data_IF_942189187944
#
_entry.id   IF_942189187944
#
_cell.length_a   1.000
_cell.length_b   1.000
_cell.length_c   1.000
_cell.angle_alpha   90.00
_cell.angle_beta   90.00
_cell.angle_gamma   90.00
#
_symmetry.space_group_name_H-M   'P 1'
#
loop_
_entity.id
_entity.type
_entity.pdbx_description
1 polymer ?
#
# COMPACT_ATOMS: atom_id res chain seq x y z
N UNK A 1 3.70 42.68 55.24
CA UNK A 1 4.66 42.94 54.17
C UNK A 1 4.37 41.97 52.87
N UNK A 2 3.61 42.03 51.90
CA UNK A 2 2.95 41.36 51.44
C UNK A 2 4.01 41.51 49.99
N UNK A 3 4.54 40.87 49.67
CA UNK A 3 5.78 40.56 48.52
C UNK A 3 4.88 40.33 47.38
N UNK A 4 4.65 41.34 46.47
CA UNK A 4 3.93 41.01 45.43
C UNK A 4 4.79 40.32 44.31
N UNK A 5 4.45 39.39 44.30
CA UNK A 5 4.22 37.93 43.16
C UNK A 5 4.00 39.03 42.12
N UNK A 6 5.06 40.10 41.16
CA UNK A 6 5.06 40.40 39.96
C UNK A 6 4.76 39.08 38.97
N UNK A 7 4.38 38.75 38.39
CA UNK A 7 4.49 37.40 37.26
C UNK A 7 4.87 38.33 36.47
N UNK A 8 6.39 38.42 36.11
CA UNK A 8 6.82 38.83 34.66
C UNK A 8 6.56 37.89 33.49
N UNK A 9 5.83 38.53 32.82
CA UNK A 9 4.62 37.79 31.41
C UNK A 9 6.28 37.19 31.20
N UNK A 10 5.98 35.54 30.88
CA UNK A 10 7.22 34.47 30.61
C UNK A 10 7.73 34.65 29.42
N UNK A 11 8.21 35.43 28.77
CA UNK A 11 9.31 35.57 28.07
C UNK A 11 9.24 33.78 26.97
N UNK A 12 8.56 33.39 26.07
CA UNK A 12 8.48 32.21 25.38
C UNK A 12 9.22 32.52 24.47
N UNK A 13 10.90 31.71 24.74
CA UNK A 13 11.95 31.96 23.80
C UNK A 13 11.46 31.02 22.20
N UNK A 14 10.65 30.27 22.98
CA UNK A 14 10.30 29.27 21.36
C UNK A 14 9.28 30.12 20.84
N UNK A 15 8.39 30.71 21.12
CA UNK A 15 7.45 31.36 19.93
C UNK A 15 8.25 32.40 19.63
N UNK A 16 9.16 33.05 20.18
CA UNK A 16 10.23 34.27 19.77
C UNK A 16 10.97 33.79 18.25
N UNK A 17 11.76 32.24 18.79
CA UNK A 17 12.40 31.44 17.77
C UNK A 17 11.55 31.46 16.62
N UNK A 18 10.19 30.66 16.79
CA UNK A 18 9.42 30.74 15.66
C UNK A 18 8.89 31.54 14.86
N UNK A 19 8.12 33.02 15.31
CA UNK A 19 8.66 33.97 14.58
C UNK A 19 9.60 34.29 13.78
N UNK A 20 10.49 34.27 14.19
CA UNK A 20 11.35 34.86 13.45
C UNK A 20 12.02 33.34 12.22
N UNK A 21 12.06 32.15 12.61
CA UNK A 21 12.34 31.76 11.60
C UNK A 21 11.02 31.34 10.58
N UNK A 22 9.97 32.06 11.16
CA UNK A 22 8.54 31.86 9.86
C UNK A 22 8.83 33.50 9.09
N UNK A 23 9.28 34.35 9.80
CA UNK A 23 9.89 35.46 8.46
C UNK A 23 10.71 35.49 7.54
N UNK A 24 11.96 34.08 8.27
CA UNK A 24 12.86 33.97 7.14
C UNK A 24 12.35 33.09 6.39
N UNK A 25 11.41 31.93 6.89
CA UNK A 25 11.03 30.88 5.54
C UNK A 25 10.11 32.11 4.55
N UNK A 26 9.60 33.24 4.84
CA UNK A 26 8.58 33.73 3.70
C UNK A 26 9.38 35.03 3.25
N UNK A 27 11.14 34.92 3.56
CA UNK A 27 12.18 35.34 2.73
C UNK A 27 12.65 34.57 1.80
N UNK A 28 12.37 32.95 1.57
CA UNK A 28 13.07 31.92 1.43
C UNK A 28 14.65 31.68 1.74
N UNK A 29 14.70 31.73 2.65
CA UNK A 29 16.22 31.80 3.90
C UNK A 29 16.09 30.16 4.70
N UNK A 30 15.90 29.50 4.07
CA UNK A 30 15.57 28.02 4.60
C UNK A 30 16.47 27.85 5.44
N UNK A 31 18.09 27.91 5.25
CA UNK A 31 18.93 27.68 6.06
C UNK A 31 19.13 28.45 7.61
N UNK A 32 18.88 29.70 7.22
CA UNK A 32 19.00 30.09 8.57
C UNK A 32 17.73 30.23 9.69
N UNK A 33 16.51 29.88 8.67
CA UNK A 33 14.91 29.57 9.42
C UNK A 33 15.45 28.38 10.14
N UNK A 34 16.14 27.46 9.99
CA UNK A 34 16.21 25.88 10.11
C UNK A 34 17.30 25.83 11.28
N UNK A 35 18.45 27.00 11.30
CA UNK A 35 18.77 27.10 12.42
C UNK A 35 17.95 27.88 14.18
N UNK A 36 17.38 28.65 13.73
CA UNK A 36 16.41 29.19 14.58
C UNK A 36 15.60 28.37 15.14
N UNK A 37 14.89 27.19 14.36
CA UNK A 37 13.67 26.20 14.64
C UNK A 37 14.56 25.32 15.27
N UNK A 38 16.02 24.86 15.31
CA UNK A 38 17.00 24.07 16.28
C UNK A 38 16.71 24.32 17.58
N UNK A 39 17.04 26.20 17.78
CA UNK A 39 16.84 26.54 19.33
C UNK A 39 15.89 26.32 19.71
N UNK A 40 14.61 26.59 18.61
CA UNK A 40 13.25 26.55 19.17
C UNK A 40 12.96 25.04 20.15
N UNK A 41 13.53 24.57 19.13
CA UNK A 41 13.16 22.92 20.06
C UNK A 41 14.40 22.78 20.76
N UNK A 42 15.20 23.20 21.28
CA UNK A 42 16.37 22.93 22.06
C UNK A 42 15.53 23.09 23.31
N UNK A 43 14.68 24.36 23.15
CA UNK A 43 13.82 25.13 24.50
C UNK A 43 12.78 24.18 24.74
N UNK A 44 12.02 24.07 23.30
CA UNK A 44 11.19 22.75 24.19
C UNK A 44 10.83 21.72 22.66
N UNK A 45 10.52 20.79 23.27
CA UNK A 45 11.34 19.16 22.12
C UNK A 45 9.57 19.15 21.35
N UNK A 46 8.89 19.51 22.09
CA UNK A 46 7.22 18.95 21.88
C UNK A 46 6.62 20.32 21.12
N UNK A 47 7.18 21.37 20.55
CA UNK A 47 7.09 22.31 20.03
C UNK A 47 6.38 22.42 18.00
N UNK A 48 5.16 21.59 18.57
CA UNK A 48 4.79 21.11 17.11
C UNK A 48 4.68 21.85 15.91
N UNK A 49 4.49 23.24 16.02
CA UNK A 49 4.57 24.32 14.78
C UNK A 49 5.83 24.36 14.45
N UNK A 50 7.16 24.29 15.40
CA UNK A 50 8.41 24.02 14.88
C UNK A 50 9.01 23.11 14.21
N UNK A 51 8.09 22.02 14.53
CA UNK A 51 8.91 20.76 13.89
C UNK A 51 7.62 21.12 12.11
N UNK A 52 6.49 21.36 12.39
CA UNK A 52 5.98 21.10 11.12
C UNK A 52 6.70 22.38 9.82
N UNK A 53 7.35 22.97 10.95
CA UNK A 53 8.13 24.38 9.67
C UNK A 53 8.96 24.10 9.33
N UNK A 54 9.88 23.37 10.21
CA UNK A 54 11.22 22.59 10.02
C UNK A 54 10.94 21.51 8.75
N UNK A 55 9.82 20.79 8.53
CA UNK A 55 10.27 19.58 8.04
C UNK A 55 9.63 20.27 6.23
N UNK A 56 9.20 21.34 6.47
CA UNK A 56 8.65 22.50 5.49
C UNK A 56 9.84 23.41 4.73
N UNK A 57 10.76 23.52 5.40
CA UNK A 57 11.88 24.09 5.52
C UNK A 57 12.83 22.97 4.44
N UNK A 58 12.96 22.04 5.36
CA UNK A 58 13.79 20.65 4.52
C UNK A 58 13.15 20.53 3.36
N UNK A 59 11.84 20.37 3.46
CA UNK A 59 10.94 20.04 1.91
C UNK A 59 12.00 20.95 0.74
N UNK A 60 11.94 22.34 0.84
CA UNK A 60 12.16 22.95 0.18
C UNK A 60 13.72 22.97 -0.40
N UNK A 61 14.63 22.71 0.81
CA UNK A 61 16.10 21.94 0.13
C UNK A 61 15.92 20.84 -0.29
N UNK A 62 15.57 20.23 -0.67
CA UNK A 62 14.95 18.69 -0.90
C UNK A 62 15.68 17.63 -0.28
N UNK A 63 15.62 18.18 1.39
CA UNK A 63 15.98 17.19 2.18
C UNK A 63 15.02 16.01 3.03
N UNK A 64 14.09 15.25 1.88
CA UNK A 64 12.96 14.62 1.94
C UNK A 64 12.66 13.67 3.03
N UNK A 65 14.54 13.28 3.62
CA UNK A 65 15.01 12.08 4.14
C UNK A 65 14.37 12.90 6.00
N UNK A 66 15.18 13.76 6.04
CA UNK A 66 14.73 15.09 7.37
C UNK A 66 13.45 15.33 7.39
N UNK A 67 12.95 15.81 6.25
CA UNK A 67 11.43 16.60 6.28
C UNK A 67 10.61 15.24 6.38
N UNK A 68 10.85 13.86 6.37
CA UNK A 68 9.91 12.53 6.58
C UNK A 68 10.28 12.53 8.36
N UNK A 69 11.39 12.44 8.62
CA UNK A 69 11.41 12.29 10.41
C UNK A 69 10.63 13.35 11.08
N UNK A 70 10.90 14.70 11.00
CA UNK A 70 10.19 15.65 11.69
C UNK A 70 7.98 15.56 11.52
N UNK A 71 7.56 15.07 10.54
CA UNK A 71 6.60 15.03 9.93
C UNK A 71 5.96 13.84 10.83
N UNK A 72 6.76 13.16 10.65
CA UNK A 72 6.52 11.24 11.66
C UNK A 72 6.37 11.76 13.33
N UNK A 73 7.42 12.64 13.58
CA UNK A 73 7.27 13.58 15.04
C UNK A 73 5.76 13.86 15.42
N UNK A 74 5.71 14.53 14.56
CA UNK A 74 4.59 15.28 14.66
C UNK A 74 3.04 14.64 14.06
N UNK A 75 3.13 13.33 13.91
CA UNK A 75 2.20 12.64 13.82
C UNK A 75 2.24 11.57 14.80
N UNK A 76 3.24 11.21 15.30
CA UNK A 76 3.22 10.57 16.80
C UNK A 76 2.49 11.36 18.20
N UNK A 77 3.08 12.56 17.98
CA UNK A 77 2.29 13.54 19.05
C UNK A 77 0.73 13.78 18.30
N UNK A 78 0.74 14.09 17.17
CA UNK A 78 -1.13 14.20 16.70
C UNK A 78 -1.30 13.53 15.24
N UNK A 79 -1.90 12.57 15.96
CA UNK A 79 -1.89 11.32 14.58
C UNK A 79 -3.00 11.69 13.45
N UNK A 80 -3.87 13.06 14.29
CA UNK A 80 -4.88 13.37 13.24
C UNK A 80 -4.88 15.12 13.02
N UNK A 81 -3.69 15.20 12.73
CA UNK A 81 -3.07 16.84 12.21
C UNK A 81 -3.25 17.04 10.82
N UNK A 82 -4.00 17.91 10.74
CA UNK A 82 -4.38 17.66 8.94
C UNK A 82 -2.73 18.34 8.26
N UNK A 83 -2.58 19.60 8.85
CA UNK A 83 -0.92 20.29 8.07
C UNK A 83 0.05 18.99 8.14
N UNK A 84 0.17 18.25 9.29
CA UNK A 84 0.92 17.27 9.18
C UNK A 84 0.79 16.21 7.85
N UNK A 85 -0.55 15.72 7.93
CA UNK A 85 -0.95 14.87 6.89
C UNK A 85 -0.72 15.12 5.51
N UNK A 86 -0.75 16.77 5.04
CA UNK A 86 -0.69 17.14 4.02
C UNK A 86 0.56 17.19 3.45
N UNK A 87 1.80 17.87 4.54
CA UNK A 87 3.22 17.44 4.31
C UNK A 87 4.09 16.42 3.97
N UNK A 88 3.51 15.31 4.95
CA UNK A 88 3.61 14.14 4.84
C UNK A 88 3.23 13.43 2.74
N UNK A 89 2.26 14.13 2.69
CA UNK A 89 1.82 13.37 1.16
C UNK A 89 2.61 14.39 -0.04
N UNK A 90 2.36 15.82 0.69
CA UNK A 90 3.61 16.56 -0.84
C UNK A 90 5.14 15.99 -0.49
N UNK A 91 5.50 15.41 1.14
CA UNK A 91 6.89 15.18 0.70
C UNK A 91 7.12 13.84 0.32
N UNK A 92 6.18 12.70 0.68
CA UNK A 92 6.21 11.60 -0.29
C UNK A 92 6.24 11.60 -2.02
N UNK A 93 4.95 12.70 -2.84
CA UNK A 93 5.21 13.08 -3.81
C UNK A 93 6.26 13.30 -4.35
N UNK A 94 7.26 14.41 -3.70
CA UNK A 94 8.43 14.99 -3.61
C UNK A 94 9.42 13.74 -4.12
N UNK A 95 9.53 12.50 -2.89
CA UNK A 95 10.22 11.43 -3.42
C UNK A 95 9.95 10.50 -4.19
N UNK A 96 8.83 10.76 -5.05
CA UNK A 96 8.01 9.97 -5.71
C UNK A 96 7.19 8.83 -5.76
N UNK A 97 7.09 8.82 -4.50
CA UNK A 97 6.09 7.60 -3.99
C UNK A 97 4.26 8.02 -4.18
N UNK A 98 4.06 7.96 -5.37
CA UNK A 98 2.48 8.93 -6.15
C UNK A 98 1.68 7.78 -5.08
N UNK A 99 1.79 6.96 -5.16
CA UNK A 99 0.64 5.62 -4.38
C UNK A 99 0.45 5.86 -2.94
N UNK A 100 1.78 5.76 -2.29
CA UNK A 100 1.69 6.41 -0.56
C UNK A 100 0.78 7.94 -0.48
N UNK A 101 1.56 8.68 -1.38
CA UNK A 101 0.76 9.88 -1.68
C UNK A 101 -0.58 10.16 -1.70
N UNK A 102 -0.70 9.28 -2.61
CA UNK A 102 -2.21 9.49 -3.08
C UNK A 102 -3.08 8.81 -1.83
N UNK A 103 -2.83 7.55 -1.12
CA UNK A 103 -3.13 7.39 0.15
C UNK A 103 -3.63 8.43 1.34
N UNK A 104 -2.41 9.42 1.35
CA UNK A 104 -2.31 10.01 2.80
C UNK A 104 -3.41 11.60 2.46
N UNK A 105 -3.18 11.91 0.96
CA UNK A 105 -4.02 12.81 0.63
C UNK A 105 -5.53 12.63 1.20
N UNK A 106 -6.19 11.47 0.46
CA UNK A 106 -7.19 10.86 0.76
C UNK A 106 -7.72 11.15 2.22
N UNK A 107 -6.46 10.50 2.96
CA UNK A 107 -7.01 10.31 4.37
C UNK A 107 -6.55 11.79 5.02
N UNK A 108 -5.75 12.82 4.66
CA UNK A 108 -6.51 13.83 5.17
C UNK A 108 -7.32 14.48 4.52
N UNK A 109 -7.85 14.24 3.38
CA UNK A 109 -9.24 14.80 2.70
C UNK A 109 -10.49 14.42 3.98
N UNK A 110 -10.44 12.99 4.43
CA UNK A 110 -11.83 12.46 4.77
C UNK A 110 -11.67 13.10 6.24
N UNK A 111 -10.62 13.61 6.71
CA UNK A 111 -10.34 14.40 8.23
C UNK A 111 -10.64 15.93 8.25
N UNK A 112 -10.06 16.75 7.23
CA UNK A 112 -10.34 17.70 6.53
C UNK A 112 -10.95 17.85 5.52
N UNK A 113 -12.45 18.02 4.58
CA UNK A 113 -12.60 18.15 3.46
C UNK A 113 -12.34 19.45 3.15
N UNK A 114 -12.79 20.53 3.78
CA UNK A 114 -12.53 21.89 3.62
C UNK A 114 -10.95 22.73 3.02
N UNK A 115 -10.15 22.01 3.30
CA UNK A 115 -8.72 21.99 2.47
C UNK A 115 -8.38 21.48 1.15
N UNK A 116 -8.76 22.43 0.54
CA UNK A 116 -8.68 22.05 -1.04
C UNK A 116 -7.42 21.41 -1.53
N UNK A 117 -6.84 22.01 -0.68
CA UNK A 117 -5.05 21.61 -1.10
C UNK A 117 -5.10 19.80 -1.30
N UNK A 118 -6.02 19.20 -0.72
CA UNK A 118 -6.03 17.73 -0.36
C UNK A 118 -6.28 16.84 -1.76
N UNK A 119 -7.34 17.79 -2.27
CA UNK A 119 -8.13 17.81 -3.52
C UNK A 119 -7.12 17.73 -4.24
N UNK A 120 -6.72 19.31 -4.31
CA UNK A 120 -5.47 19.38 -5.77
C UNK A 120 -4.27 18.39 -5.30
N UNK A 121 -3.95 17.76 -4.23
CA UNK A 121 -2.82 16.97 -4.03
C UNK A 121 -3.16 15.68 -4.69
N UNK A 122 -4.49 14.90 -4.63
CA UNK A 122 -5.06 13.95 -5.06
C UNK A 122 -5.18 14.23 -7.07
N UNK A 123 -5.73 14.98 -6.81
CA UNK A 123 -5.57 15.30 -8.64
C UNK A 123 -4.41 15.09 -9.11
N UNK A 124 -3.20 15.90 -8.29
CA UNK A 124 -1.81 15.82 -9.05
C UNK A 124 -1.57 14.02 -8.51
N UNK A 125 -1.77 13.57 -8.12
CA UNK A 125 -0.61 12.08 -7.96
C UNK A 125 -1.66 11.27 -8.77
N UNK A 126 -3.11 11.41 -9.20
CA UNK A 126 -3.36 10.25 -10.25
C UNK A 126 -3.27 10.73 -11.38
N UNK A 127 -2.74 12.27 -11.95
CA UNK A 127 -2.57 12.78 -12.94
C UNK A 127 -0.80 12.26 -13.21
N UNK A 128 -0.17 12.30 -12.20
CA UNK A 128 1.34 11.75 -12.15
C UNK A 128 1.27 9.94 -12.39
N UNK A 129 0.29 9.48 -11.35
CA UNK A 129 0.33 8.03 -11.62
C UNK A 129 -0.40 7.71 -13.33
N UNK A 130 -1.81 8.13 -13.82
CA UNK A 130 -1.58 8.12 -15.06
C UNK A 130 -0.87 8.30 -16.08
N UNK A 131 0.30 9.22 -16.35
CA UNK A 131 1.25 9.63 -16.74
C UNK A 131 2.54 8.66 -16.92
N UNK A 132 2.60 8.09 -15.88
CA UNK A 132 3.38 7.11 -15.62
C UNK A 132 3.23 5.99 -15.96
N UNK A 133 1.60 5.92 -16.47
CA UNK A 133 1.03 4.15 -16.89
C UNK A 133 0.55 4.16 -18.30
N UNK A 134 0.75 5.48 -19.17
CA UNK A 134 0.28 5.55 -19.80
C UNK A 134 0.48 4.55 -20.95
N UNK A 135 1.16 3.55 -21.08
CA UNK A 135 1.39 2.18 -22.43
C UNK A 135 0.59 0.78 -21.46
N UNK A 136 0.25 1.37 -20.46
CA UNK A 136 -1.42 0.15 -19.82
C UNK A 136 -2.29 0.17 -20.47
N UNK A 137 -3.03 -0.13 -21.68
CA UNK A 137 -4.34 -0.55 -21.52
C UNK A 137 -4.64 -1.80 -21.68
N UNK A 138 -4.64 -2.24 -20.47
CA UNK A 138 -4.70 -3.42 -20.12
C UNK A 138 -6.13 -3.88 -20.01
N UNK A 139 -6.55 -4.49 -20.69
CA UNK A 139 -8.11 -4.98 -20.96
C UNK A 139 -8.30 -6.17 -20.29
N UNK A 140 -8.58 -6.44 -18.77
CA UNK A 140 -8.51 -7.69 -18.05
C UNK A 140 -9.76 -8.35 -19.01
N UNK A 141 -9.68 -9.49 -19.94
CA UNK A 141 -10.46 -10.34 -20.21
C UNK A 141 -10.89 -11.45 -19.36
N UNK A 142 -13.02 -12.02 -18.87
CA UNK A 142 -13.47 -12.79 -17.82
C UNK A 142 -12.62 -14.25 -17.63
N UNK A 143 -11.42 -14.46 -18.72
CA UNK A 143 -10.94 -15.38 -18.44
C UNK A 143 -9.00 -14.94 -17.99
N UNK A 144 -8.84 -13.44 -17.15
CA UNK A 144 -8.31 -13.03 -16.76
C UNK A 144 -6.32 -13.12 -17.55
N UNK A 145 -6.37 -13.12 -18.89
CA UNK A 145 -5.62 -14.15 -19.73
C UNK A 145 -4.82 -12.80 -20.02
N UNK A 146 -3.73 -12.60 -19.41
CA UNK A 146 -2.59 -11.92 -19.81
C UNK A 146 -1.49 -12.52 -20.90
N UNK A 147 -1.59 -13.03 -21.25
CA UNK A 147 -1.25 -13.78 -22.41
C UNK A 147 -0.28 -12.63 -23.54
N UNK A 148 -2.08 -11.65 -23.56
CA UNK A 148 -1.47 -10.73 -24.92
C UNK A 148 -0.57 -9.64 -24.11
N UNK A 149 -0.69 -9.29 -23.06
CA UNK A 149 0.35 -8.41 -22.62
C UNK A 149 2.01 -9.01 -22.31
N UNK A 150 2.33 -10.17 -21.74
CA UNK A 150 3.24 -10.79 -21.86
C UNK A 150 3.99 -10.90 -22.92
N UNK A 151 3.16 -11.45 -24.39
CA UNK A 151 3.82 -11.72 -25.28
C UNK A 151 4.20 -10.15 -26.44
N UNK A 152 3.72 -9.01 -25.89
CA UNK A 152 3.72 -7.86 -26.39
C UNK A 152 5.03 -7.22 -25.42
N UNK A 153 5.22 -7.76 -23.98
CA UNK A 153 6.27 -6.98 -23.25
C UNK A 153 7.60 -7.95 -23.41
N UNK A 154 7.21 -8.99 -24.01
CA UNK A 154 8.14 -10.43 -24.47
C UNK A 154 8.47 -10.94 -25.19
N UNK A 155 8.74 -10.77 -26.38
CA UNK A 155 8.39 -11.09 -27.64
C UNK A 155 8.91 -12.39 -28.15
N UNK A 156 8.38 -13.98 -28.14
CA UNK A 156 8.69 -15.15 -27.60
C UNK A 156 9.96 -14.81 -29.11
N UNK A 157 10.73 -15.43 -28.91
CA UNK A 157 11.90 -15.99 -29.94
C UNK A 157 11.36 -16.82 -30.66
N UNK A 158 11.55 -16.69 -31.69
CA UNK A 158 10.63 -18.23 -32.81
C UNK A 158 11.06 -18.99 -32.31
N UNK A 159 10.87 -20.09 -31.38
CA UNK A 159 11.07 -21.25 -31.31
C UNK A 159 10.56 -22.09 -31.83
N UNK A 160 11.03 -22.87 -32.58
CA UNK A 160 10.75 -24.18 -33.55
C UNK A 160 9.42 -24.75 -33.43
N UNK A 161 8.03 -24.19 -34.57
CA UNK A 161 6.83 -25.20 -34.49
C UNK A 161 7.17 -26.45 -34.04
N UNK A 162 7.67 -27.34 -33.50
CA UNK A 162 6.98 -28.34 -33.32
C UNK A 162 7.25 -28.67 -31.73
N UNK A 163 6.33 -28.86 -31.22
CA UNK A 163 6.06 -29.20 -29.67
C UNK A 163 4.65 -29.40 -29.46
N UNK A 164 4.08 -31.03 -29.83
CA UNK A 164 2.85 -30.98 -28.89
C UNK A 164 3.06 -31.28 -27.51
N UNK A 165 2.49 -30.31 -26.76
CA UNK A 165 2.48 -30.28 -25.52
C UNK A 165 0.85 -31.38 -25.34
N UNK A 166 1.56 -32.59 -24.89
CA UNK A 166 0.73 -33.52 -24.52
C UNK A 166 0.21 -32.64 -23.17
N UNK A 167 -1.16 -32.38 -22.96
CA UNK A 167 -1.94 -32.07 -21.43
C UNK A 167 -2.19 -33.76 -21.43
N UNK A 168 -1.12 -34.71 -20.45
CA UNK A 168 -1.78 -35.56 -20.12
C UNK A 168 -3.08 -35.24 -18.90
N UNK A 169 -3.91 -35.35 -18.75
CA UNK A 169 -5.09 -35.55 -17.49
C UNK A 169 -4.41 -36.38 -16.15
N UNK A 170 -3.71 -36.50 -15.80
CA UNK A 170 -3.60 -37.13 -14.63
C UNK A 170 -4.07 -37.11 -13.68
N UNK A 171 -4.49 -38.19 -12.78
CA UNK A 171 -4.75 -38.25 -12.13
C UNK A 171 -5.15 -37.25 -10.70
N UNK A 172 -5.75 -36.73 -9.85
CA UNK A 172 -5.77 -35.65 -9.23
C UNK A 172 -4.56 -36.23 -7.83
N UNK A 173 -3.79 -35.81 -7.95
CA UNK A 173 -2.25 -36.04 -6.95
C UNK A 173 -2.83 -35.36 -5.43
N UNK A 174 -2.69 -36.56 -4.63
CA UNK A 174 -2.59 -36.07 -2.97
C UNK A 174 -2.48 -35.44 -2.16
N UNK A 175 -2.58 -34.45 -1.89
CA UNK A 175 -2.37 -33.30 -1.27
C UNK A 175 -1.31 -33.18 0.08
N UNK A 176 0.28 -32.80 -0.26
CA UNK A 176 1.08 -32.54 1.36
C UNK A 176 0.61 -32.36 2.23
N UNK A 177 0.34 -32.71 3.50
CA UNK A 177 -0.11 -32.55 5.03
C UNK A 177 0.32 -30.98 5.38
N UNK A 178 1.33 -31.10 5.29
CA UNK A 178 1.77 -29.42 5.75
C UNK A 178 1.32 -28.30 5.27
N UNK A 179 0.15 -28.07 4.30
CA UNK A 179 -0.14 -26.85 3.26
C UNK A 179 -1.63 -26.44 3.47
N UNK A 180 -1.89 -25.44 3.76
CA UNK A 180 -3.42 -24.90 4.29
C UNK A 180 -3.92 -25.01 2.97
N UNK A 181 -5.60 -25.64 2.98
CA UNK A 181 -6.56 -25.64 1.89
C UNK A 181 -7.22 -24.21 1.72
N UNK A 182 -7.32 -24.39 0.85
CA UNK A 182 -8.08 -23.47 -0.24
C UNK A 182 -9.66 -22.97 0.67
N UNK A 183 -9.81 -21.78 1.25
CA UNK A 183 -10.33 -21.67 2.12
C UNK A 183 -12.07 -21.38 1.48
N UNK A 184 -12.87 -21.88 1.05
CA UNK A 184 -14.18 -22.09 0.40
C UNK A 184 -14.30 -23.14 -0.79
N UNK A 185 -15.84 -23.81 0.01
CA UNK A 185 -16.48 -24.94 -0.67
C UNK A 185 -17.94 -24.65 -1.24
N UNK A 186 -18.08 -23.74 -1.05
CA UNK A 186 -19.16 -23.19 -1.31
C UNK A 186 -19.48 -23.26 -3.04
N UNK A 187 -20.63 -23.42 -3.51
CA UNK A 187 -20.83 -23.55 -4.50
C UNK A 187 -20.73 -22.53 -5.98
N UNK A 188 -20.28 -22.55 -7.12
CA UNK A 188 -19.82 -21.49 -7.77
C UNK A 188 -20.71 -20.35 -8.35
N UNK A 189 -21.96 -21.25 -8.38
CA UNK A 189 -23.04 -19.86 -8.55
C UNK A 189 -23.33 -19.21 -7.78
N UNK A 190 -23.63 -19.57 -6.13
CA UNK A 190 -23.65 -18.49 -5.11
C UNK A 190 -22.05 -17.92 -4.78
N UNK A 191 -20.88 -18.29 -5.29
CA UNK A 191 -19.70 -17.41 -5.16
C UNK A 191 -19.89 -16.13 -5.81
N UNK A 192 -20.44 -16.93 -7.48
CA UNK A 192 -19.95 -15.90 -8.29
C UNK A 192 -21.38 -14.61 -7.88
N UNK A 193 -22.59 -14.77 -7.49
CA UNK A 193 -23.37 -13.72 -7.20
C UNK A 193 -23.00 -12.76 -5.72
N UNK A 194 -22.28 -13.30 -5.05
CA UNK A 194 -21.95 -12.83 -3.61
C UNK A 194 -20.19 -12.13 -4.05
N UNK A 195 -19.84 -12.12 -5.04
CA UNK A 195 -18.49 -11.97 -5.03
C UNK A 195 -18.30 -10.85 -6.37
N UNK A 196 -19.38 -10.89 -7.09
CA UNK A 196 -20.12 -9.49 -8.25
C UNK A 196 -18.53 -9.52 -9.18
N UNK A 197 -18.17 -8.49 -9.66
CA UNK A 197 -16.74 -8.30 -10.01
C UNK A 197 -15.66 -9.05 -9.83
N UNK A 198 -15.44 -9.25 -8.43
CA UNK A 198 -14.42 -9.82 -7.54
C UNK A 198 -14.23 -11.06 -7.45
N UNK A 199 -14.95 -11.67 -8.36
CA UNK A 199 -15.44 -13.13 -9.18
C UNK A 199 -14.39 -13.56 -9.60
N UNK A 200 -13.78 -13.13 -10.38
CA UNK A 200 -12.63 -13.35 -11.59
C UNK A 200 -11.52 -13.53 -10.95
N UNK A 201 -11.16 -12.61 -10.14
CA UNK A 201 -10.30 -12.56 -9.46
C UNK A 201 -9.95 -13.66 -8.34
N UNK A 202 -10.86 -13.86 -7.70
CA UNK A 202 -10.67 -15.34 -7.26
C UNK A 202 -10.85 -16.34 -7.80
N UNK A 203 -11.28 -16.27 -8.51
CA UNK A 203 -11.55 -17.96 -9.70
C UNK A 203 -9.68 -17.86 -10.28
N UNK A 204 -9.10 -16.40 -10.65
CA UNK A 204 -7.86 -16.94 -10.93
C UNK A 204 -6.58 -17.39 -9.41
N UNK A 205 -7.11 -16.51 -8.70
CA UNK A 205 -6.35 -17.15 -7.58
C UNK A 205 -6.47 -18.63 -6.97
N UNK A 206 -7.32 -19.08 -7.68
CA UNK A 206 -8.15 -20.78 -7.09
C UNK A 206 -7.46 -21.46 -8.45
N UNK A 207 -7.32 -20.60 -9.60
CA UNK A 207 -6.12 -21.37 -10.83
C UNK A 207 -4.57 -21.60 -10.16
N UNK A 208 -4.50 -20.17 -9.91
CA UNK A 208 -3.30 -20.00 -9.42
C UNK A 208 -2.57 -21.15 -8.28
N UNK A 209 -3.45 -20.91 -7.19
CA UNK A 209 -3.12 -21.95 -6.19
C UNK A 209 -3.39 -23.56 -6.56
N UNK A 210 -3.90 -24.13 -7.54
CA UNK A 210 -3.92 -25.28 -8.56
C UNK A 210 -2.57 -25.59 -8.91
N UNK A 211 -2.09 -24.75 -9.82
CA UNK A 211 -0.88 -24.67 -10.41
C UNK A 211 0.16 -24.51 -9.54
N UNK A 212 0.33 -24.14 -8.82
CA UNK A 212 1.55 -23.69 -7.42
C UNK A 212 1.41 -25.38 -6.38
N UNK A 213 0.45 -26.19 -6.32
CA UNK A 213 -0.05 -26.88 -5.45
C UNK A 213 0.97 -27.95 -6.93
N UNK A 214 0.33 -28.23 -8.03
CA UNK A 214 0.91 -28.85 -8.97
C UNK A 214 2.70 -29.25 -8.92
N UNK A 215 3.25 -27.80 -9.29
CA UNK A 215 4.42 -27.23 -9.23
C UNK A 215 5.22 -27.44 -7.74
N UNK A 216 4.82 -27.44 -6.39
CA UNK A 216 5.62 -27.91 -5.24
C UNK A 216 5.59 -29.11 -5.26
N UNK A 217 4.32 -30.29 -5.66
CA UNK A 217 4.56 -31.52 -5.80
C UNK A 217 5.64 -32.14 -6.89
N UNK A 218 5.69 -31.71 -8.39
CA UNK A 218 7.10 -31.67 -9.09
C UNK A 218 8.43 -31.60 -8.64
N UNK A 219 8.48 -30.15 -7.90
CA UNK A 219 9.23 -29.92 -7.85
C UNK A 219 9.92 -30.64 -6.53
N UNK A 220 9.28 -31.01 -5.39
CA UNK A 220 9.30 -32.47 -3.81
C UNK A 220 9.65 -33.70 -4.57
N UNK A 221 8.95 -34.03 -5.88
CA UNK A 221 9.50 -35.05 -6.67
C UNK A 221 10.93 -35.20 -7.45
N UNK A 222 11.55 -34.32 -8.00
CA UNK A 222 12.41 -33.83 -8.45
C UNK A 222 13.16 -33.73 -7.75
N UNK A 223 13.35 -32.89 -6.36
CA UNK A 223 14.21 -32.83 -5.36
C UNK A 223 15.10 -34.07 -4.57
N UNK A 224 15.04 -35.16 -4.41
CA UNK A 224 15.20 -36.37 -4.50
C UNK A 224 17.30 -36.25 -5.01
N UNK A 225 17.41 -35.53 -6.21
CA UNK A 225 18.83 -35.73 -6.49
C UNK A 225 19.67 -34.91 -6.83
N UNK A 226 18.96 -33.32 -6.71
CA UNK A 226 20.54 -31.96 -6.93
C UNK A 226 20.06 -30.78 -6.31
N UNK A 227 20.16 -29.83 -6.21
CA UNK A 227 21.03 -28.05 -6.58
C UNK A 227 20.36 -27.65 -5.22
N UNK A 228 20.83 -26.41 -5.07
CA UNK A 228 20.37 -25.17 -4.08
C UNK A 228 19.27 -24.04 -4.75
N UNK A 229 19.53 -23.73 -6.09
CA UNK A 229 18.80 -23.51 -7.40
C UNK A 229 17.38 -23.92 -7.02
N UNK A 230 17.13 -25.21 -7.35
CA UNK A 230 15.47 -25.84 -7.17
C UNK A 230 14.67 -25.77 -5.61
N UNK A 231 16.24 -25.38 -4.75
CA UNK A 231 15.10 -25.35 -3.21
C UNK A 231 14.96 -24.03 -3.35
N UNK A 232 15.36 -22.67 -3.63
CA UNK A 232 15.16 -21.18 -3.96
C UNK A 232 13.78 -21.17 -4.82
N UNK A 233 13.82 -22.00 -6.07
CA UNK A 233 11.80 -21.90 -6.51
C UNK A 233 11.32 -22.54 -6.05
N UNK A 234 11.07 -23.55 -5.10
CA UNK A 234 10.42 -24.35 -4.34
C UNK A 234 10.10 -23.74 -3.35
N UNK A 235 10.82 -23.00 -2.75
CA UNK A 235 10.44 -21.85 -1.47
C UNK A 235 9.53 -20.63 -1.80
N UNK A 236 10.18 -20.23 -3.36
CA UNK A 236 9.12 -19.56 -4.37
C UNK A 236 7.55 -19.51 -3.85
N UNK A 237 7.68 -20.98 -4.89
CA UNK A 237 6.57 -21.51 -5.04
C UNK A 237 5.39 -21.38 -3.86
N UNK A 238 5.86 -22.32 -2.68
CA UNK A 238 5.36 -21.87 -1.65
C UNK A 238 4.80 -20.69 -1.08
N UNK A 239 5.84 -19.83 -1.28
CA UNK A 239 5.27 -18.49 -0.54
C UNK A 239 4.04 -17.88 -1.72
N UNK A 240 4.47 -18.13 -2.86
CA UNK A 240 2.90 -17.52 -4.25
C UNK A 240 1.25 -18.60 -3.71
N UNK A 241 2.06 -19.81 -3.15
CA UNK A 241 0.87 -20.19 -2.86
C UNK A 241 0.40 -19.71 -1.57
N UNK A 242 1.01 -19.71 -0.91
CA UNK A 242 0.47 -18.89 0.34
C UNK A 242 0.02 -17.66 0.44
N UNK A 243 0.53 -16.61 -0.27
CA UNK A 243 -0.25 -15.70 -0.57
C UNK A 243 -1.28 -15.49 -1.28
N UNK A 244 -1.54 -17.02 -2.27
CA UNK A 244 -3.11 -16.85 -3.29
C UNK A 244 -4.40 -17.10 -1.97
N UNK A 245 -3.69 -18.37 -0.83
CA UNK A 245 -4.35 -18.91 0.32
C UNK A 245 -5.43 -17.35 0.85
N UNK A 246 -4.00 -16.69 1.17
CA UNK A 246 -4.41 -15.31 2.46
C UNK A 246 -5.30 -14.45 1.46
N UNK A 247 -5.23 -14.52 0.15
CA UNK A 247 -6.27 -13.29 -0.95
C UNK A 247 -7.26 -13.76 -0.93
N UNK A 248 -7.36 -15.16 -1.27
CA UNK A 248 -8.28 -15.63 -1.39
C UNK A 248 -9.16 -15.88 0.48
N UNK A 249 -8.67 -15.95 1.07
CA UNK A 249 -9.29 -15.78 2.46
C UNK A 249 -10.17 -14.43 3.08
N UNK A 250 -9.42 -13.41 2.37
CA UNK A 250 -9.58 -12.11 2.49
C UNK A 250 -10.57 -11.42 1.43
N UNK A 251 -10.97 -12.45 0.27
CA UNK A 251 -12.06 -12.31 -0.55
C UNK A 251 -13.09 -13.03 -0.20
N UNK A 252 -12.99 -14.02 0.58
CA UNK A 252 -14.26 -14.75 0.78
C UNK A 252 -14.89 -13.84 2.13
N UNK A 253 -14.25 -13.68 2.98
CA UNK A 253 -14.53 -12.91 4.50
C UNK A 253 -14.86 -11.60 4.07
N UNK A 254 -14.90 -11.36 3.20
CA UNK A 254 -15.67 -9.96 2.67
C UNK A 254 -16.55 -10.29 2.18
N UNK A 255 -17.41 -11.57 1.10
CA UNK A 255 -18.22 -12.45 0.53
C UNK A 255 -19.34 -12.77 1.81
N UNK A 256 -19.00 -13.18 2.63
CA UNK A 256 -19.22 -13.62 4.05
C UNK A 256 -20.42 -12.31 4.91
N UNK A 257 -19.22 -11.17 4.58
CA UNK A 257 -19.90 -10.16 5.40
C UNK A 257 -21.19 -9.36 4.78
N UNK A 258 -21.23 -9.63 2.87
CA UNK A 258 -22.58 -9.01 2.28
C UNK A 258 -23.47 -10.13 2.63
N UNK A 259 -22.89 -11.35 2.65
CA UNK A 259 -23.98 -11.84 2.99
C UNK A 259 -24.55 -12.33 4.18
N UNK A 260 -24.29 -11.68 5.37
CA UNK A 260 -24.33 -11.33 6.80
C UNK A 260 -25.64 -9.98 6.74
N UNK A 261 -25.25 -9.30 6.02
CA UNK A 261 -25.90 -7.86 5.87
C UNK A 261 -27.32 -7.94 4.97
N UNK A 262 -27.21 -8.66 4.11
CA UNK A 262 -28.59 -8.73 2.98
C UNK A 262 -28.75 -10.29 3.09
N UNK A 263 -30.36 -10.37 4.00
CA UNK A 263 -31.00 -11.41 4.01
C UNK A 263 -31.65 -12.22 3.01
N UNK A 264 -31.24 -11.73 1.31
CA UNK A 264 -31.73 -12.01 0.56
C UNK A 264 -30.64 -13.16 0.03
N UNK A 265 -29.42 -12.81 0.17
CA UNK A 265 -28.40 -13.71 -0.42
C UNK A 265 -28.19 -15.48 0.60
N UNK A 266 -29.07 -15.49 1.84
CA UNK A 266 -28.86 -16.34 2.57
C UNK A 266 -29.17 -17.48 2.04
N UNK A 267 -28.35 -18.39 1.54
CA UNK A 267 -28.58 -19.58 1.35
C UNK A 267 -29.50 -20.68 2.09
N UNK A 268 -30.31 -21.20 2.34
CA UNK A 268 -30.46 -22.19 3.85
C UNK A 268 -29.53 -23.86 3.52
N UNK A 269 -28.82 -23.97 3.82
CA UNK A 269 -28.16 -24.67 4.11
C UNK A 269 -28.68 -26.13 3.35
N UNK A 270 -29.10 -26.63 2.79
CA UNK A 270 -29.67 -28.01 2.58
C UNK A 270 -28.94 -29.02 3.96
N UNK A 271 -29.22 -28.60 5.00
CA UNK A 271 -28.75 -29.77 5.66
C UNK A 271 -28.96 -31.76 5.04
N UNK A 272 -28.28 -32.14 4.90
CA UNK A 272 -28.41 -33.48 5.06
C UNK A 272 -28.35 -34.33 5.84
#
# INVERSE_FOLDING_TARGET
MSEDSSERPAFNSVDAYYSVARTLQSRKEYQRALFYLALALKQNDKHIPSYLLRSLCHMYLCETDKALADVQTVLQYEPKNPHALLLLAEIYYLRGDFEEALQTFHRGRILRPTIEQFLVGVHKCETAIQNSCTDCKIRLTADLDLTNFYEGAFPRKKAARNAKILITRGKPPETPEDLAPWPTTRPKDIQRRLMGQGYNEFTYLEKMFGDETNRIQQLQSANQDVMPEMNATLNRSKENRKTAVRCGTYLDRHADLFHKLDPGFRHTKTDS
#
